data_IF_460397409894
#
_entry.id   IF_460397409894
#
_cell.length_a   1.000
_cell.length_b   1.000
_cell.length_c   1.000
_cell.angle_alpha   90.00
_cell.angle_beta   90.00
_cell.angle_gamma   90.00
#
_symmetry.space_group_name_H-M   'P 1'
#
loop_
_entity.id
_entity.type
_entity.pdbx_description
1 polymer ?
#
# COMPACT_ATOMS: atom_id res chain seq x y z
N UNK A 1 -2.34 13.24 9.14
CA UNK A 1 -2.97 13.12 8.05
C UNK A 1 -3.69 11.79 8.06
N UNK A 2 -4.99 12.22 9.06
CA UNK A 2 -6.31 11.21 9.04
C UNK A 2 -6.75 11.57 7.90
N UNK A 3 -7.93 10.57 7.35
CA UNK A 3 -8.85 11.05 6.22
C UNK A 3 -8.67 11.00 4.79
N UNK A 4 -7.98 9.26 4.67
CA UNK A 4 -7.89 8.42 3.72
C UNK A 4 -9.00 7.59 3.70
N UNK A 5 -10.26 7.44 4.18
CA UNK A 5 -11.07 6.40 4.21
C UNK A 5 -12.00 5.83 3.23
N UNK A 6 -11.82 6.94 1.36
CA UNK A 6 -12.33 6.19 0.46
C UNK A 6 -11.07 5.47 -0.17
N UNK A 7 -11.83 3.92 0.24
CA UNK A 7 -10.77 2.78 0.11
C UNK A 7 -10.40 2.66 -1.92
N UNK A 8 -11.63 2.89 -2.18
CA UNK A 8 -11.65 3.22 -4.22
C UNK A 8 -10.74 4.56 -3.99
N UNK A 9 -10.46 5.24 -4.15
CA UNK A 9 -9.43 6.54 -4.31
C UNK A 9 -8.23 6.02 -3.96
N UNK A 10 -8.04 5.37 -2.41
CA UNK A 10 -6.65 5.03 -2.36
C UNK A 10 -6.13 3.56 -3.02
N UNK A 11 -7.26 2.85 -3.39
CA UNK A 11 -6.98 1.71 -4.68
C UNK A 11 -6.30 2.38 -5.75
N UNK A 12 -7.25 3.23 -6.60
CA UNK A 12 -6.90 3.93 -7.69
C UNK A 12 -5.81 4.85 -7.57
N UNK A 13 -5.24 5.41 -6.40
CA UNK A 13 -3.77 6.58 -6.32
C UNK A 13 -2.80 5.05 -6.08
N UNK A 14 -3.01 3.76 -6.02
CA UNK A 14 -2.00 2.67 -5.91
C UNK A 14 -1.54 2.52 -7.27
N UNK A 15 -2.93 2.27 -7.85
CA UNK A 15 -2.85 1.36 -9.59
C UNK A 15 -2.19 1.88 -10.41
N UNK A 16 -2.86 3.39 -10.08
CA UNK A 16 -2.39 4.65 -11.49
C UNK A 16 -1.21 5.25 -10.76
N UNK A 17 -0.65 5.42 -9.60
CA UNK A 17 0.47 6.12 -9.25
C UNK A 17 1.81 4.72 -9.41
N UNK A 18 1.56 3.93 -8.87
CA UNK A 18 2.35 2.90 -8.80
C UNK A 18 2.95 1.98 -10.18
N UNK A 19 1.49 2.23 -10.93
CA UNK A 19 1.41 0.64 -11.61
C UNK A 19 1.27 1.30 -13.38
N UNK A 20 0.82 2.73 -13.54
CA UNK A 20 0.83 3.73 -14.67
C UNK A 20 2.02 4.06 -14.60
N UNK A 21 3.11 3.80 -15.09
CA UNK A 21 4.19 5.32 -15.27
C UNK A 21 4.67 5.12 -16.88
N UNK A 22 5.01 6.38 -16.79
CA UNK A 22 5.04 7.08 -18.63
C UNK A 22 5.82 6.08 -18.96
N UNK A 23 7.25 5.82 -18.52
CA UNK A 23 8.44 4.67 -19.13
C UNK A 23 7.19 3.11 -19.51
N UNK A 24 6.63 2.83 -18.84
CA UNK A 24 6.15 1.45 -19.39
C UNK A 24 4.80 1.59 -20.44
N UNK A 25 4.01 2.88 -20.29
CA UNK A 25 3.00 3.31 -21.32
C UNK A 25 4.32 3.41 -22.84
N UNK A 26 5.34 4.60 -22.71
CA UNK A 26 5.88 4.47 -23.94
C UNK A 26 6.76 3.06 -24.21
N UNK A 27 7.13 2.42 -23.87
CA UNK A 27 7.64 0.67 -24.05
C UNK A 27 6.88 0.44 -24.58
N UNK A 28 5.17 -0.25 -23.89
CA UNK A 28 4.40 -0.48 -24.90
C UNK A 28 3.84 0.33 -26.06
N UNK A 29 3.73 1.57 -26.53
CA UNK A 29 3.96 2.36 -27.07
C UNK A 29 4.26 1.55 -28.51
N UNK A 30 5.73 1.85 -28.37
CA UNK A 30 6.96 1.10 -29.09
C UNK A 30 6.94 -0.08 -29.50
N UNK A 31 6.63 -1.34 -28.52
CA UNK A 31 6.05 -2.28 -29.25
C UNK A 31 5.17 -2.76 -29.53
N UNK A 32 3.67 -2.47 -28.80
CA UNK A 32 2.69 -2.64 -29.56
C UNK A 32 1.96 -1.58 -30.34
N UNK A 33 2.37 -0.76 -30.18
CA UNK A 33 1.53 0.20 -31.13
C UNK A 33 0.35 1.25 -29.93
N UNK A 34 0.25 2.40 -30.54
CA UNK A 34 -0.84 3.25 -29.66
C UNK A 34 -2.24 2.84 -29.58
N UNK A 35 -2.90 1.96 -30.36
CA UNK A 35 -3.95 1.28 -30.28
C UNK A 35 -3.88 0.26 -28.94
N UNK A 36 -2.70 -0.22 -28.17
CA UNK A 36 -2.27 -1.28 -27.38
C UNK A 36 -2.19 -0.08 -26.05
N UNK A 37 -1.62 1.09 -26.43
CA UNK A 37 -1.70 1.48 -25.23
C UNK A 37 -3.06 2.32 -24.40
N UNK A 38 -3.98 2.30 -25.32
CA UNK A 38 -5.21 3.29 -25.61
C UNK A 38 -6.46 1.71 -24.56
N UNK A 39 -5.88 0.74 -25.13
CA UNK A 39 -6.63 -0.08 -24.65
C UNK A 39 -6.55 -0.82 -22.92
N UNK A 40 -5.35 -0.63 -22.63
CA UNK A 40 -3.94 -1.10 -21.35
C UNK A 40 -4.44 -0.08 -20.87
N UNK A 41 -4.61 1.36 -20.90
CA UNK A 41 -5.21 2.73 -20.02
C UNK A 41 -6.60 2.06 -20.07
N UNK A 42 -7.27 1.94 -21.06
CA UNK A 42 -8.78 2.15 -20.70
C UNK A 42 -9.32 1.09 -19.62
N UNK A 43 -8.74 -0.28 -20.13
CA UNK A 43 -8.87 -1.34 -19.33
C UNK A 43 -8.51 -1.10 -17.73
N UNK A 44 -7.10 -0.01 -17.49
CA UNK A 44 -6.98 0.28 -16.12
C UNK A 44 -7.50 0.79 -15.09
N UNK A 45 -7.97 2.24 -15.77
CA UNK A 45 -8.76 2.71 -15.48
C UNK A 45 -10.23 2.26 -14.84
N UNK A 46 -10.80 1.16 -16.47
CA UNK A 46 -12.66 0.70 -16.12
C UNK A 46 -12.36 -0.19 -14.96
N UNK A 47 -11.25 -1.07 -15.00
CA UNK A 47 -11.18 -1.93 -13.83
C UNK A 47 -11.02 -1.51 -12.32
N UNK A 48 -10.05 -0.47 -12.38
CA UNK A 48 -10.11 0.30 -11.30
C UNK A 48 -11.17 1.18 -10.78
N UNK A 49 -12.09 1.75 -11.82
CA UNK A 49 -12.65 1.80 -11.03
C UNK A 49 -14.27 1.13 -10.67
N UNK A 50 -14.37 0.43 -11.64
CA UNK A 50 -15.11 -1.10 -11.21
C UNK A 50 -14.88 -1.56 -9.55
N UNK A 51 -13.62 -2.10 -9.05
CA UNK A 51 -13.36 -2.37 -8.38
C UNK A 51 -13.40 -1.07 -7.65
N UNK A 52 -13.02 -0.12 -7.19
CA UNK A 52 -13.27 1.05 -6.55
C UNK A 52 -14.50 1.23 -5.95
N UNK A 53 -15.52 1.07 -6.82
CA UNK A 53 -16.39 1.50 -6.67
C UNK A 53 -17.52 0.22 -5.76
N UNK A 54 -17.35 -0.89 -6.63
CA UNK A 54 -17.90 -2.52 -5.51
C UNK A 54 -17.04 -2.49 -4.34
N UNK A 55 -16.35 -2.02 -3.75
CA UNK A 55 -15.26 -2.15 -3.07
C UNK A 55 -16.06 -1.13 -1.70
N UNK A 56 -15.95 -0.24 -2.33
CA UNK A 56 -16.56 1.31 -1.79
C UNK A 56 -18.14 1.00 -1.79
N UNK A 57 -19.05 0.00 -2.09
CA UNK A 57 -20.47 -0.06 -1.79
C UNK A 57 -20.43 -1.77 -0.55
N UNK A 58 -20.01 -2.64 -0.93
CA UNK A 58 -19.69 -3.29 -0.58
C UNK A 58 -19.41 -3.78 0.68
N UNK A 59 -18.00 -3.29 1.27
CA UNK A 59 -16.86 -2.95 2.41
C UNK A 59 -17.10 -1.86 3.49
N UNK A 60 -17.46 -0.55 2.92
CA UNK A 60 -17.54 1.00 3.60
C UNK A 60 -19.25 0.90 4.29
N UNK A 61 -20.11 -0.05 3.88
CA UNK A 61 -21.53 -0.04 4.46
C UNK A 61 -22.18 1.29 3.45
N UNK A 62 -21.46 1.92 2.28
CA UNK A 62 -22.05 3.21 1.95
C UNK A 62 -22.21 4.62 3.34
N UNK A 63 -20.96 4.29 4.28
CA UNK A 63 -21.29 5.23 5.74
C UNK A 63 -20.17 5.84 5.44
N UNK A 64 -19.33 5.79 4.26
CA UNK A 64 -18.91 7.22 4.16
C UNK A 64 -19.74 8.43 4.17
N UNK A 65 -19.33 9.80 5.38
CA UNK A 65 -20.25 10.31 5.02
C UNK A 65 -18.92 11.24 4.73
N UNK A 66 -19.84 12.23 3.35
CA UNK A 66 -19.25 13.20 2.04
C UNK A 66 -19.02 14.29 3.01
N UNK A 67 -18.76 14.84 4.41
CA UNK A 67 -19.01 16.07 4.94
C UNK A 67 -17.04 15.94 5.36
N UNK A 68 -16.58 14.86 5.59
CA UNK A 68 -15.13 15.43 6.24
C UNK A 68 -14.13 14.73 5.28
N UNK A 69 -14.64 14.86 4.10
CA UNK A 69 -13.43 14.11 3.19
C UNK A 69 -13.30 14.82 1.95
N UNK A 70 -13.98 16.11 1.74
CA UNK A 70 -13.38 17.08 0.67
C UNK A 70 -11.97 17.60 0.80
N UNK A 71 -11.31 18.00 2.11
CA UNK A 71 -9.84 18.51 2.45
C UNK A 71 -8.67 17.77 2.57
N UNK A 72 -8.98 16.30 2.06
CA UNK A 72 -7.67 15.12 2.10
C UNK A 72 -7.34 15.16 0.61
N UNK A 73 -7.81 15.96 -0.10
CA UNK A 73 -7.02 16.27 -1.53
C UNK A 73 -6.40 17.70 -1.84
N UNK A 74 -7.11 19.16 -0.76
CA UNK A 74 -6.53 20.07 -0.87
C UNK A 74 -4.97 20.21 -0.49
N UNK A 75 -3.98 19.60 0.32
CA UNK A 75 -2.66 19.97 -0.34
C UNK A 75 -2.03 19.21 -1.25
N UNK A 76 -3.02 18.37 -2.09
CA UNK A 76 -2.39 18.01 -3.52
C UNK A 76 -3.47 18.65 -4.41
N UNK A 77 -4.14 19.34 -4.10
CA UNK A 77 -4.48 20.13 -5.71
C UNK A 77 -4.80 21.74 -5.43
N UNK A 78 -3.82 22.29 -3.30
CA UNK A 78 -3.86 23.57 -3.77
C UNK A 78 -2.07 23.78 -4.75
N UNK A 79 -2.38 24.72 -5.53
CA UNK A 79 -1.51 25.31 -6.20
C UNK A 79 -0.52 26.09 -5.21
N UNK A 80 0.75 25.55 -4.79
CA UNK A 80 1.28 26.45 -3.67
C UNK A 80 1.24 27.89 -4.02
N UNK A 81 1.64 28.94 -3.31
CA UNK A 81 1.34 30.23 -3.38
C UNK A 81 3.00 30.25 -3.50
N UNK A 82 3.00 29.83 -4.90
CA UNK A 82 4.41 30.49 -5.45
C UNK A 82 4.88 32.06 -5.42
N UNK A 83 5.29 32.60 -4.67
CA UNK A 83 6.19 33.99 -4.69
C UNK A 83 6.14 34.51 -6.20
N UNK A 84 6.17 35.56 -6.51
CA UNK A 84 6.77 36.24 -7.72
C UNK A 84 8.22 36.17 -8.31
N UNK A 85 9.05 35.57 -7.41
CA UNK A 85 10.41 34.77 -7.68
C UNK A 85 10.86 33.52 -6.78
N UNK A 86 9.70 32.61 -7.00
CA UNK A 86 9.75 31.47 -6.77
C UNK A 86 9.62 30.48 -7.51
N UNK A 87 9.70 30.73 -8.83
CA UNK A 87 9.37 29.88 -9.63
C UNK A 87 10.18 29.61 -10.84
N UNK A 88 11.67 29.51 -9.89
CA UNK A 88 12.92 29.62 -11.06
C UNK A 88 13.49 28.18 -10.49
N UNK A 89 14.28 27.85 -11.58
CA UNK A 89 15.07 26.19 -11.45
C UNK A 89 16.33 26.22 -10.19
N UNK A 90 16.64 27.30 -9.99
CA UNK A 90 17.35 27.52 -9.12
C UNK A 90 16.65 27.25 -7.59
N UNK A 91 15.72 27.39 -7.47
CA UNK A 91 15.15 27.83 -6.23
C UNK A 91 14.33 26.42 -5.97
N UNK A 92 13.94 25.75 -6.65
CA UNK A 92 13.54 24.34 -6.85
C UNK A 92 14.83 23.21 -6.57
N UNK A 93 15.66 23.64 -7.29
CA UNK A 93 16.81 22.81 -7.15
C UNK A 93 17.12 22.89 -5.35
N UNK A 94 17.77 24.35 -4.68
CA UNK A 94 18.19 24.36 -3.72
C UNK A 94 16.96 23.93 -2.80
N UNK A 95 15.46 23.97 -2.70
CA UNK A 95 14.68 22.99 -2.00
C UNK A 95 15.00 21.51 -2.08
N UNK A 96 14.82 20.69 -3.17
CA UNK A 96 14.95 19.91 -3.46
C UNK A 96 16.64 19.30 -2.65
N UNK A 97 17.21 19.70 -2.91
CA UNK A 97 18.60 19.32 -1.86
C UNK A 97 18.56 19.51 -0.55
N UNK A 98 18.19 20.83 0.05
CA UNK A 98 17.49 20.68 1.17
C UNK A 98 16.51 19.55 2.10
N UNK A 99 15.04 19.32 0.93
CA UNK A 99 14.13 18.60 2.02
C UNK A 99 14.43 16.83 1.29
N UNK A 100 15.59 17.12 0.54
CA UNK A 100 15.82 15.07 0.51
C UNK A 100 16.89 14.60 0.94
N UNK A 101 16.00 13.68 1.65
CA UNK A 101 16.70 12.67 2.80
C UNK A 101 17.76 11.95 1.55
N UNK A 102 18.83 10.84 2.77
CA UNK A 102 20.33 11.27 2.41
C UNK A 102 19.77 9.78 1.64
N UNK A 103 18.99 8.73 2.07
CA UNK A 103 18.71 7.28 1.39
C UNK A 103 17.93 7.92 -0.21
N UNK A 104 17.39 8.87 -0.41
CA UNK A 104 16.97 9.71 -2.07
C UNK A 104 17.90 10.26 -2.86
N UNK A 105 19.22 10.77 -2.16
CA UNK A 105 19.90 10.83 -2.89
C UNK A 105 20.86 10.01 -3.20
N UNK A 106 21.20 8.97 -2.91
CA UNK A 106 21.96 7.54 -3.25
C UNK A 106 20.41 6.64 -4.17
N UNK A 107 19.48 6.93 -4.12
CA UNK A 107 18.40 6.78 -5.29
C UNK A 107 18.56 7.19 -6.30
N UNK A 108 18.57 8.37 -6.14
CA UNK A 108 18.84 9.52 -7.39
C UNK A 108 19.83 8.94 -8.15
N UNK A 109 21.19 9.13 -7.52
CA UNK A 109 22.16 8.79 -8.06
C UNK A 109 22.20 7.42 -9.05
N UNK A 110 21.56 6.18 -8.37
CA UNK A 110 21.35 5.27 -8.94
C UNK A 110 20.71 5.47 -10.01
N UNK A 111 19.97 6.20 -9.99
CA UNK A 111 18.65 6.21 -11.15
C UNK A 111 19.36 7.05 -12.32
N UNK A 112 20.62 7.68 -12.55
CA UNK A 112 20.84 8.80 -12.88
C UNK A 112 22.38 7.72 -13.92
N UNK A 113 23.11 7.19 -12.74
CA UNK A 113 23.86 6.15 -13.64
C UNK A 113 23.24 5.07 -14.32
N UNK A 114 21.77 4.63 -13.90
CA UNK A 114 21.25 3.29 -14.85
C UNK A 114 20.72 4.59 -16.42
N UNK A 115 19.77 5.63 -16.02
CA UNK A 115 19.69 6.23 -16.85
C UNK A 115 20.67 7.10 -18.14
N UNK A 116 22.11 7.13 -17.71
CA UNK A 116 23.23 7.53 -18.47
C UNK A 116 23.77 6.17 -18.94
N UNK A 117 23.65 5.22 -18.55
CA UNK A 117 24.28 3.62 -19.03
C UNK A 117 23.07 3.15 -20.22
N UNK A 118 21.92 3.33 -20.00
CA UNK A 118 21.11 3.22 -20.88
C UNK A 118 20.95 4.30 -21.82
N UNK A 119 21.17 5.23 -21.86
CA UNK A 119 21.17 6.10 -23.30
C UNK A 119 22.87 6.20 -23.88
N UNK A 120 23.58 6.00 -23.25
CA UNK A 120 25.21 5.64 -23.50
C UNK A 120 25.25 3.89 -25.00
N UNK A 121 24.42 3.16 -23.99
CA UNK A 121 24.53 1.84 -24.51
C UNK A 121 23.34 2.19 -26.10
N UNK A 122 22.62 3.19 -25.80
CA UNK A 122 21.43 3.37 -27.05
C UNK A 122 22.50 4.35 -28.45
N UNK A 123 22.79 5.27 -27.84
CA UNK A 123 23.65 5.73 -28.39
C UNK A 123 24.71 5.10 -29.50
N UNK A 124 25.50 4.54 -28.37
CA UNK A 124 27.04 3.64 -28.85
C UNK A 124 25.79 2.24 -29.61
N UNK A 125 24.51 1.93 -29.18
CA UNK A 125 24.07 0.76 -30.45
C UNK A 125 24.11 0.79 -31.55
N UNK A 126 24.03 2.04 -32.07
CA UNK A 126 23.79 2.65 -33.59
C UNK A 126 25.25 2.44 -34.15
N UNK A 127 26.19 2.37 -33.63
CA UNK A 127 27.46 2.56 -34.06
C UNK A 127 28.33 1.35 -33.73
N UNK A 128 27.64 0.66 -32.51
CA UNK A 128 28.08 -0.63 -32.39
C UNK A 128 26.98 -1.96 -32.43
N UNK A 129 27.13 -2.40 -33.37
CA UNK A 129 26.43 -3.67 -33.90
C UNK A 129 26.08 -4.96 -32.81
N UNK A 130 25.70 -4.54 -31.95
CA UNK A 130 25.78 -5.95 -31.17
C UNK A 130 24.63 -6.64 -31.26
N UNK A 131 23.72 -6.57 -32.42
CA UNK A 131 23.50 -7.40 -33.17
C UNK A 131 24.63 -8.77 -33.59
N UNK A 132 25.49 -8.40 -33.66
CA UNK A 132 26.52 -9.67 -33.86
C UNK A 132 26.45 -10.49 -32.62
N UNK A 133 26.54 -9.98 -31.72
CA UNK A 133 26.25 -10.78 -30.33
C UNK A 133 25.13 -11.45 -29.59
N UNK A 134 24.11 -10.93 -30.15
CA UNK A 134 23.04 -10.96 -29.86
C UNK A 134 21.45 -11.20 -31.17
N UNK A 135 22.20 -11.84 -32.26
CA UNK A 135 21.71 -11.84 -33.43
C UNK A 135 21.92 -13.61 -33.39
N UNK A 136 21.21 -14.55 -32.99
CA UNK A 136 21.56 -16.05 -33.65
C UNK A 136 20.91 -15.83 -35.15
N UNK A 137 21.81 -16.05 -35.78
CA UNK A 137 21.78 -16.56 -36.85
C UNK A 137 20.32 -16.28 -37.61
N UNK A 138 20.07 -15.97 -38.43
CA UNK A 138 18.78 -16.20 -38.58
C UNK A 138 17.91 -17.61 -39.65
N UNK A 139 16.97 -17.81 -38.40
CA UNK A 139 16.29 -19.20 -38.52
C UNK A 139 16.85 -20.03 -40.08
N UNK A 140 17.99 -20.88 -40.21
CA UNK A 140 17.83 -21.96 -40.21
C UNK A 140 17.30 -22.79 -39.56
N UNK A 141 15.72 -23.61 -40.22
CA UNK A 141 15.34 -24.55 -39.52
C UNK A 141 16.15 -25.58 -38.72
N UNK A 142 16.74 -25.39 -37.56
CA UNK A 142 17.37 -26.30 -37.08
C UNK A 142 16.39 -27.24 -36.21
N UNK A 143 15.99 -28.20 -36.97
CA UNK A 143 15.55 -29.61 -36.13
C UNK A 143 16.01 -30.25 -35.34
N UNK A 144 16.26 -28.97 -34.04
CA UNK A 144 17.74 -29.14 -32.97
C UNK A 144 17.50 -28.65 -31.51
N UNK A 145 16.99 -27.28 -31.54
CA UNK A 145 16.62 -26.94 -29.93
C UNK A 145 15.73 -27.95 -29.45
N UNK A 146 16.43 -28.34 -28.35
CA UNK A 146 15.63 -29.39 -27.27
C UNK A 146 14.24 -28.70 -26.97
N UNK A 147 13.25 -28.75 -27.54
CA UNK A 147 11.94 -28.87 -27.81
C UNK A 147 11.37 -28.66 -25.92
N UNK A 148 12.07 -29.61 -25.09
CA UNK A 148 11.69 -29.65 -23.64
C UNK A 148 11.71 -28.45 -23.01
N UNK A 149 12.89 -27.13 -23.58
CA UNK A 149 13.34 -26.33 -22.91
C UNK A 149 12.77 -24.75 -23.06
N UNK A 150 11.98 -25.13 -24.43
CA UNK A 150 11.59 -23.81 -24.70
C UNK A 150 10.42 -24.11 -25.49
N UNK A 151 9.60 -24.42 -25.02
CA UNK A 151 7.88 -25.06 -25.71
C UNK A 151 7.39 -23.46 -25.89
N UNK A 152 6.83 -23.65 -27.33
CA UNK A 152 6.03 -21.86 -27.63
C UNK A 152 4.81 -22.23 -26.97
N UNK A 153 4.85 -21.91 -25.79
CA UNK A 153 3.58 -21.52 -25.53
C UNK A 153 2.31 -21.09 -26.05
N UNK A 154 0.80 -21.51 -26.68
CA UNK A 154 -0.42 -20.47 -27.19
C UNK A 154 -0.63 -19.18 -26.23
N UNK A 155 -1.07 -18.46 -26.98
CA UNK A 155 -1.82 -16.88 -26.31
C UNK A 155 -2.50 -17.70 -25.01
N UNK A 156 -2.93 -18.76 -24.94
CA UNK A 156 -4.19 -18.95 -24.23
C UNK A 156 -3.05 -19.43 -22.86
N UNK A 157 -2.45 -20.13 -23.11
CA UNK A 157 -1.17 -20.89 -21.51
C UNK A 157 -0.77 -20.04 -21.47
N UNK A 158 -0.06 -18.53 -22.21
CA UNK A 158 0.39 -17.07 -21.10
C UNK A 158 -0.44 -16.71 -20.29
N UNK A 159 -2.04 -16.52 -20.83
CA UNK A 159 -2.55 -15.72 -20.37
C UNK A 159 -3.00 -16.59 -18.87
N UNK A 160 -3.21 -17.89 -19.08
CA UNK A 160 -3.42 -18.91 -18.04
C UNK A 160 -2.73 -18.72 -16.60
N UNK A 161 -1.13 -18.55 -17.36
CA UNK A 161 -0.11 -18.92 -16.37
C UNK A 161 -0.30 -17.66 -15.77
N UNK A 162 -0.25 -15.89 -16.67
CA UNK A 162 0.00 -15.23 -16.06
C UNK A 162 -1.24 -14.45 -14.68
N UNK A 163 -2.57 -14.82 -15.31
CA UNK A 163 -3.88 -14.86 -14.41
C UNK A 163 -3.37 -15.70 -13.15
N UNK A 164 -2.91 -17.01 -12.77
CA UNK A 164 -2.80 -17.41 -12.29
C UNK A 164 -1.86 -17.13 -11.32
N UNK A 165 -0.18 -16.60 -12.17
CA UNK A 165 0.81 -16.46 -11.42
C UNK A 165 0.10 -14.42 -10.22
N UNK A 166 -0.61 -13.82 -11.08
CA UNK A 166 -1.06 -12.70 -10.09
C UNK A 166 -1.94 -12.96 -9.15
N UNK A 167 -2.95 -14.28 -9.42
CA UNK A 167 -3.85 -14.89 -8.20
C UNK A 167 -3.29 -15.33 -7.34
N UNK A 168 -1.55 -16.03 -7.17
CA UNK A 168 -0.97 -16.58 -6.31
C UNK A 168 -0.29 -15.42 -5.46
N UNK A 169 0.67 -14.67 -6.26
CA UNK A 169 1.22 -13.06 -5.54
C UNK A 169 -0.10 -12.40 -4.82
N UNK A 170 -1.20 -12.11 -5.38
CA UNK A 170 -1.99 -11.55 -4.70
C UNK A 170 -2.90 -12.34 -3.22
N UNK A 171 -2.78 -13.63 -3.77
CA UNK A 171 -3.39 -14.06 -2.00
C UNK A 171 -1.80 -14.31 -0.96
N UNK A 172 -0.61 -14.17 -1.66
CA UNK A 172 0.12 -14.48 -0.96
C UNK A 172 0.53 -12.75 0.41
N UNK A 173 0.58 -11.76 -0.86
CA UNK A 173 0.24 -10.58 -0.32
C UNK A 173 -1.21 -10.66 1.01
N UNK A 174 -2.18 -10.85 0.71
CA UNK A 174 -3.03 -11.02 1.31
C UNK A 174 -2.60 -11.38 2.88
N UNK A 175 -2.09 -12.46 2.80
CA UNK A 175 -1.55 -13.50 4.11
C UNK A 175 -0.36 -12.25 4.84
N UNK A 176 0.28 -12.19 4.15
CA UNK A 176 1.27 -10.80 4.30
C UNK A 176 0.62 -10.15 5.00
N UNK A 177 -0.33 -8.69 4.52
CA UNK A 177 -0.76 -7.76 4.88
C UNK A 177 -2.09 -7.94 6.28
N UNK A 178 -2.49 -8.96 6.45
CA UNK A 178 -3.53 -9.93 7.48
C UNK A 178 -2.90 -11.34 7.86
N UNK A 179 -1.93 -11.00 8.54
CA UNK A 179 -0.71 -11.88 9.46
C UNK A 179 -1.66 -12.96 10.35
N UNK A 180 -0.97 -13.59 11.25
CA UNK A 180 -2.12 -14.86 12.19
C UNK A 180 -2.04 -14.12 13.47
N UNK A 181 -3.68 -13.96 13.62
CA UNK A 181 -4.10 -13.76 15.13
C UNK A 181 -2.98 -13.36 16.00
N UNK A 182 -2.78 -14.76 16.14
CA UNK A 182 -1.31 -14.96 17.59
C UNK A 182 -0.12 -13.62 17.19
N UNK A 183 0.12 -13.40 15.74
CA UNK A 183 0.89 -12.13 15.35
C UNK A 183 0.70 -11.20 16.02
N UNK A 184 -0.34 -11.03 15.11
CA UNK A 184 -0.95 -9.71 15.81
C UNK A 184 -1.29 -9.55 17.25
N UNK A 185 -1.84 -10.16 17.71
CA UNK A 185 -1.69 -10.18 19.36
C UNK A 185 -0.38 -10.01 20.24
N UNK A 186 0.44 -10.40 19.86
CA UNK A 186 1.66 -10.47 20.15
C UNK A 186 2.62 -9.45 20.24
N UNK A 187 2.20 -8.69 18.56
CA UNK A 187 3.03 -7.29 18.35
C UNK A 187 1.82 -6.05 19.29
N UNK A 188 0.92 -6.52 19.29
CA UNK A 188 -0.46 -5.22 20.32
C UNK A 188 0.63 -4.90 22.03
N UNK A 189 0.91 -6.30 22.45
CA UNK A 189 1.95 -6.24 23.85
C UNK A 189 2.83 -5.29 23.48
N UNK A 190 3.48 -5.07 22.87
CA UNK A 190 4.44 -4.34 22.44
C UNK A 190 4.00 -2.57 22.67
N UNK A 191 2.68 -2.45 21.75
CA UNK A 191 2.30 -0.68 21.17
C UNK A 191 1.34 -0.60 23.19
N UNK A 192 1.39 -1.67 23.64
CA UNK A 192 0.39 -1.67 24.94
C UNK A 192 1.44 -1.04 26.46
N UNK A 193 2.50 -1.13 26.38
CA UNK A 193 3.43 -0.93 27.47
C UNK A 193 3.86 0.36 26.96
N UNK A 194 4.18 0.57 26.10
CA UNK A 194 4.73 2.54 25.47
C UNK A 194 3.21 2.80 25.28
N UNK A 195 2.13 2.70 25.02
CA UNK A 195 0.73 3.73 25.23
C UNK A 195 0.52 3.67 26.83
N UNK A 196 1.01 2.86 28.15
CA UNK A 196 0.60 3.07 29.14
C UNK A 196 1.70 3.61 29.40
N UNK A 197 2.81 3.84 29.09
CA UNK A 197 3.76 5.18 29.82
C UNK A 197 3.41 6.13 29.17
N UNK A 198 2.94 6.69 27.70
CA UNK A 198 2.61 7.65 27.39
C UNK A 198 1.34 8.15 28.12
N UNK A 199 0.52 7.26 28.93
CA UNK A 199 -0.87 7.95 29.39
C UNK A 199 -0.09 8.10 31.29
N UNK A 200 0.83 7.55 31.27
CA UNK A 200 1.37 8.13 32.82
C UNK A 200 2.26 9.26 32.79
N UNK A 201 2.80 9.62 31.57
CA UNK A 201 3.66 10.74 31.29
C UNK A 201 2.97 11.92 30.93
N UNK A 202 1.68 11.92 30.33
CA UNK A 202 0.28 12.50 30.46
C UNK A 202 0.88 13.43 28.93
N UNK A 203 1.53 11.94 28.14
CA UNK A 203 1.84 12.84 26.88
C UNK A 203 0.67 12.00 26.04
N UNK A 204 0.24 13.55 25.29
CA UNK A 204 -1.03 13.70 24.33
C UNK A 204 -1.07 13.31 22.80
N UNK A 205 0.15 13.55 22.31
CA UNK A 205 1.05 12.49 21.27
C UNK A 205 1.43 11.66 20.80
N UNK A 206 1.65 11.21 21.70
CA UNK A 206 2.53 9.97 22.13
C UNK A 206 1.52 8.72 22.18
N UNK A 207 0.40 9.35 22.91
CA UNK A 207 -0.68 8.38 23.30
C UNK A 207 -1.70 8.29 22.34
N UNK A 208 -1.89 9.31 21.49
CA UNK A 208 -2.16 9.34 20.01
C UNK A 208 -2.16 8.64 19.21
N UNK A 209 -0.66 8.47 18.88
CA UNK A 209 0.07 8.16 18.23
C UNK A 209 -0.12 6.32 18.17
N UNK A 210 0.18 5.68 19.67
CA UNK A 210 0.19 4.48 19.92
C UNK A 210 -1.32 3.83 20.24
N UNK A 211 -1.81 4.69 20.61
CA UNK A 211 -3.48 4.14 20.11
C UNK A 211 -3.98 3.76 19.09
N UNK A 212 -3.12 4.88 18.14
CA UNK A 212 -3.64 4.82 16.81
C UNK A 212 -3.07 3.36 16.02
N UNK A 213 -1.84 3.15 16.41
CA UNK A 213 -1.08 1.87 15.77
C UNK A 213 -1.77 0.94 16.51
N UNK A 214 -2.12 0.51 17.66
CA UNK A 214 -2.95 -0.54 18.71
C UNK A 214 -4.10 -1.04 18.07
N UNK A 215 -5.18 0.35 17.14
CA UNK A 215 -6.50 0.35 16.43
C UNK A 215 -6.54 -0.17 15.33
N UNK A 216 -5.48 -0.02 14.57
CA UNK A 216 -4.87 -0.37 13.45
C UNK A 216 -4.42 -2.00 13.42
N UNK A 217 -4.44 -2.33 14.08
CA UNK A 217 -3.44 -3.80 14.39
C UNK A 217 -5.28 -4.42 14.89
N UNK A 218 -5.76 -4.39 16.22
CA UNK A 218 -7.02 -4.94 16.37
C UNK A 218 -8.21 -4.65 15.08
N UNK A 219 -8.15 -4.05 14.34
CA UNK A 219 -9.10 -3.85 13.42
C UNK A 219 -8.79 -5.21 12.52
N UNK A 220 -7.34 -5.75 12.39
CA UNK A 220 -6.77 -6.48 11.34
C UNK A 220 -7.89 -8.10 11.79
N UNK A 221 -8.08 -8.05 12.85
CA UNK A 221 -7.97 -9.75 13.92
C UNK A 221 -9.38 -10.45 12.98
N UNK A 222 -10.51 -9.93 13.05
CA UNK A 222 -11.72 -10.35 12.49
C UNK A 222 -11.24 -10.99 10.94
N UNK A 223 -10.28 -9.74 9.83
CA UNK A 223 -10.22 -10.29 8.90
C UNK A 223 -8.94 -11.17 8.91
N UNK A 224 -8.04 -11.35 9.64
CA UNK A 224 -7.10 -12.11 9.68
C UNK A 224 -7.60 -13.52 10.02
N UNK A 225 -8.50 -13.96 10.87
CA UNK A 225 -9.45 -15.08 11.37
C UNK A 225 -9.98 -15.50 10.12
N UNK A 226 -10.71 -14.48 9.65
CA UNK A 226 -11.99 -15.53 8.37
C UNK A 226 -11.21 -15.56 7.02
N UNK A 227 -10.04 -15.36 6.57
CA UNK A 227 -9.11 -15.63 5.78
C UNK A 227 -8.44 -17.26 5.97
N UNK A 228 -8.60 -17.43 7.43
CA UNK A 228 -7.45 -19.04 7.93
C UNK A 228 -8.96 -20.14 8.13
N UNK A 229 -9.90 -19.46 9.39
CA UNK A 229 -10.88 -20.14 9.31
C UNK A 229 -12.07 -20.05 8.64
N UNK A 230 -12.72 -19.26 7.80
CA UNK A 230 -13.85 -19.30 6.94
C UNK A 230 -14.66 -18.53 7.87
N UNK A 231 -14.81 -18.17 9.46
CA UNK A 231 -15.81 -17.76 9.76
C UNK A 231 -15.30 -16.86 11.01
N UNK A 232 -15.80 -15.70 11.43
CA UNK A 232 -15.82 -15.34 12.80
C UNK A 232 -16.79 -14.96 13.59
N UNK A 233 -17.26 -15.52 14.90
CA UNK A 233 -18.01 -15.30 15.26
C UNK A 233 -18.62 -13.61 16.04
N UNK A 234 -19.80 -13.69 16.04
CA UNK A 234 -20.14 -11.98 16.78
C UNK A 234 -19.76 -11.60 18.01
N UNK A 235 -19.11 -12.99 19.07
CA UNK A 235 -18.31 -12.33 20.20
C UNK A 235 -16.88 -11.97 20.09
N UNK A 236 -16.39 -12.24 18.76
CA UNK A 236 -14.99 -12.21 17.89
C UNK A 236 -15.10 -10.93 17.60
N UNK A 237 -16.14 -9.96 16.89
CA UNK A 237 -16.19 -9.14 16.18
C UNK A 237 -16.72 -7.99 17.41
N UNK A 238 -17.59 -8.45 18.35
CA UNK A 238 -17.45 -7.21 19.60
C UNK A 238 -16.74 -7.37 20.80
N UNK A 239 -15.96 -8.44 20.85
CA UNK A 239 -14.33 -7.91 21.43
C UNK A 239 -13.42 -6.80 20.97
N UNK A 240 -13.48 -7.04 19.60
CA UNK A 240 -12.46 -6.14 18.74
C UNK A 240 -13.01 -4.30 19.04
N UNK A 241 -14.67 -4.50 18.82
CA UNK A 241 -15.43 -3.01 19.32
C UNK A 241 -15.09 -2.61 20.47
N UNK A 242 -15.02 -3.49 21.56
CA UNK A 242 -14.81 -3.31 23.14
C UNK A 242 -13.87 -2.62 23.25
N UNK A 243 -12.58 -2.94 22.47
CA UNK A 243 -11.52 -2.66 22.71
C UNK A 243 -11.03 -1.00 21.79
N UNK A 244 -11.67 -1.05 20.38
CA UNK A 244 -11.55 0.14 19.97
C UNK A 244 -12.48 1.17 20.46
N UNK A 245 -13.41 1.10 21.32
CA UNK A 245 -14.22 1.97 21.86
C UNK A 245 -13.27 2.33 23.37
N UNK A 246 -12.33 1.34 24.41
CA UNK A 246 -11.90 1.86 25.46
C UNK A 246 -10.59 2.53 24.85
N UNK A 247 -10.09 2.58 23.33
CA UNK A 247 -8.82 3.10 23.28
C UNK A 247 -9.45 4.70 22.89
N UNK A 248 -10.84 4.67 22.29
CA UNK A 248 -11.18 6.10 22.12
C UNK A 248 -11.62 6.86 23.41
N UNK A 249 -12.10 6.53 24.49
CA UNK A 249 -12.35 7.06 25.74
C UNK A 249 -11.49 7.18 26.32
N UNK A 250 -10.29 6.93 26.08
CA UNK A 250 -8.82 7.12 26.58
C UNK A 250 -7.88 8.44 26.43
N UNK A 251 -8.23 8.65 24.54
CA UNK A 251 -8.05 9.53 23.72
C UNK A 251 -9.24 10.59 24.19
N UNK A 252 -10.13 10.54 23.95
CA UNK A 252 -10.67 11.74 24.87
C UNK A 252 -10.48 12.08 26.11
N UNK A 253 -10.46 11.19 27.25
CA UNK A 253 -10.23 11.95 28.69
C UNK A 253 -8.82 12.25 28.84
N UNK A 254 -8.05 11.84 27.85
CA UNK A 254 -7.01 12.71 28.17
C UNK A 254 -6.53 14.48 27.50
N UNK A 255 -8.00 14.36 26.10
CA UNK A 255 -7.96 15.99 25.30
C UNK A 255 -9.04 16.75 26.29
N UNK A 256 -9.97 15.94 26.96
CA UNK A 256 -10.44 16.82 28.29
C UNK A 256 -9.40 16.95 29.30
N UNK A 257 -8.58 17.04 29.58
CA UNK A 257 -7.34 17.09 30.36
C UNK A 257 -7.66 16.47 31.73
N UNK A 258 -8.42 15.57 32.00
CA UNK A 258 -8.58 14.71 32.99
C UNK A 258 -7.45 13.00 33.16
N UNK A 259 -6.41 13.53 33.13
CA UNK A 259 -5.44 12.74 33.16
C UNK A 259 -5.48 11.54 34.53
N UNK A 260 -5.80 11.64 35.49
CA UNK A 260 -6.31 10.71 36.87
C UNK A 260 -7.28 9.68 36.08
N UNK A 261 -8.38 10.43 35.63
CA UNK A 261 -9.21 9.41 34.64
C UNK A 261 -8.82 8.28 33.81
N UNK A 262 -7.47 8.73 32.71
CA UNK A 262 -7.24 8.28 31.95
C UNK A 262 -6.44 7.50 32.24
N UNK A 263 -5.54 7.23 33.30
CA UNK A 263 -4.82 6.24 34.36
C UNK A 263 -5.69 5.31 34.84
N UNK A 264 -7.10 5.48 35.25
CA UNK A 264 -7.42 4.19 35.43
C UNK A 264 -8.38 3.93 34.74
N UNK A 265 -8.54 4.28 33.31
CA UNK A 265 -9.15 3.68 32.55
C UNK A 265 -8.24 2.80 31.72
N UNK A 266 -6.41 2.59 31.94
CA UNK A 266 -5.99 1.53 31.52
C UNK A 266 -6.13 0.13 32.01
N UNK A 267 -7.04 -0.05 33.10
CA UNK A 267 -7.11 -1.21 33.97
C UNK A 267 -8.56 -2.18 32.79
N UNK A 268 -9.21 -0.52 32.48
CA UNK A 268 -10.55 -0.83 31.72
C UNK A 268 -9.89 -1.46 29.99
N UNK A 269 -8.67 -0.86 29.69
CA UNK A 269 -8.76 -1.17 28.40
C UNK A 269 -7.81 -2.67 28.29
N UNK A 270 -6.81 -3.01 29.21
CA UNK A 270 -6.62 -3.68 29.91
C UNK A 270 -7.37 -5.33 29.92
N UNK A 271 -8.39 -5.27 30.53
CA UNK A 271 -9.33 -6.28 30.94
C UNK A 271 -10.31 -6.37 29.41
N UNK A 272 -10.64 -6.02 28.79
CA UNK A 272 -11.29 -5.62 27.86
C UNK A 272 -10.38 -6.88 26.59
N UNK A 273 -9.15 -6.03 26.18
CA UNK A 273 -7.75 -6.74 25.67
C UNK A 273 -7.70 -8.27 26.02
N UNK A 274 -7.91 -8.63 27.47
CA UNK A 274 -7.49 -9.97 27.88
C UNK A 274 -8.76 -10.61 27.06
N UNK A 275 -9.98 -10.08 27.36
CA UNK A 275 -11.15 -10.34 26.65
C UNK A 275 -10.78 -10.87 25.25
N UNK A 276 -10.27 -9.93 24.88
CA UNK A 276 -10.17 -10.05 23.36
C UNK A 276 -9.55 -11.69 22.61
N UNK A 277 -8.31 -11.07 23.65
CA UNK A 277 -6.94 -12.22 23.40
C UNK A 277 -7.77 -13.77 23.88
N UNK A 278 -8.42 -13.88 24.54
CA UNK A 278 -9.32 -15.07 25.01
C UNK A 278 -9.95 -15.53 23.82
N UNK A 279 -10.94 -14.72 23.29
CA UNK A 279 -12.33 -15.13 22.18
C UNK A 279 -11.22 -15.38 21.13
N UNK A 280 -9.92 -15.02 20.46
CA UNK A 280 -9.21 -15.05 19.05
C UNK A 280 -8.13 -16.85 19.67
N UNK A 281 -8.06 -16.72 20.78
CA UNK A 281 -7.62 -18.21 20.98
C UNK A 281 -8.40 -19.36 20.81
N UNK A 282 -9.36 -19.13 21.64
CA UNK A 282 -10.13 -20.59 21.62
C UNK A 282 -10.87 -20.72 20.37
N UNK A 283 -11.00 -20.10 19.53
CA UNK A 283 -11.04 -20.40 17.97
C UNK A 283 -10.29 -21.45 17.32
N UNK A 284 -9.20 -21.91 17.92
CA UNK A 284 -7.85 -22.66 17.47
C UNK A 284 -8.51 -24.30 17.92
#
# INVERSE_FOLDING_TARGET
VQDGYSLGAAFALIILGAGANVGVANWLRRAYGGRAVALFVALLLGSTLVIGLTADRTIADGQATVADHTHAFDPFTRLHEIGPNQANISWVASRVEKDMRIDEKYGLGLLAIVMLTGTALTLLGERIDMSRFLVDKPEQALDGTNKKWDPVLSSNQLICAGVFGVSAFAVLGLYMFYPAPDEVLDEITGIRVELYSAINEADLEETRRRSAQWKLRVEKLPTSLLIRSGDVSDSQRESVQEVLYGLKVIERTLVEGKHQEAKMLINFVESVHRKCRKEFRSSR
#
